data_IF_193309058713
#
_entry.id   IF_193309058713
#
_cell.length_a   1.000
_cell.length_b   1.000
_cell.length_c   1.000
_cell.angle_alpha   90.00
_cell.angle_beta   90.00
_cell.angle_gamma   90.00
#
_symmetry.space_group_name_H-M   'P 1'
#
loop_
_entity.id
_entity.type
_entity.pdbx_description
1 polymer ?
#
# COMPACT_ATOMS: atom_id res chain seq x y z
N UNK A 1 -19.97 -10.12 -4.75
CA UNK A 1 -19.61 -10.18 -6.49
C UNK A 1 -18.40 -11.07 -5.99
N UNK A 2 -17.74 -11.96 -6.90
CA UNK A 2 -16.71 -12.83 -7.05
C UNK A 2 -15.63 -11.99 -6.80
N UNK A 3 -14.29 -12.32 -6.60
CA UNK A 3 -12.95 -11.98 -6.87
C UNK A 3 -13.05 -11.32 -8.30
N UNK A 4 -12.31 -10.30 -8.57
CA UNK A 4 -11.83 -10.09 -10.15
C UNK A 4 -10.96 -11.11 -10.63
N UNK A 5 -10.83 -11.59 -12.06
CA UNK A 5 -9.94 -12.28 -12.72
C UNK A 5 -9.19 -11.65 -13.60
N UNK A 6 -9.38 -10.36 -13.88
CA UNK A 6 -8.17 -9.39 -14.77
C UNK A 6 -7.24 -8.80 -13.80
N UNK A 7 -7.52 -8.95 -12.74
CA UNK A 7 -6.21 -8.01 -11.55
C UNK A 7 -5.45 -9.08 -11.35
N UNK A 8 -4.31 -9.22 -11.02
CA UNK A 8 -3.31 -9.85 -10.62
C UNK A 8 -2.53 -9.05 -9.02
N UNK A 9 -2.27 -7.91 -9.54
CA UNK A 9 -1.48 -6.97 -8.93
C UNK A 9 -2.29 -5.27 -8.45
N UNK A 10 -2.40 -5.04 -6.98
CA UNK A 10 -2.63 -4.16 -6.52
C UNK A 10 -1.81 -3.20 -5.99
N UNK A 11 -2.04 -2.01 -6.50
CA UNK A 11 -1.24 -0.88 -5.91
C UNK A 11 -2.05 -0.15 -4.52
N UNK A 12 -1.15 -0.44 -3.47
CA UNK A 12 -2.18 0.30 -1.94
C UNK A 12 -0.95 1.88 -1.75
N UNK A 13 -1.70 3.03 -1.65
CA UNK A 13 -1.23 3.98 -1.52
C UNK A 13 -1.52 4.91 0.08
N UNK A 14 -0.59 4.87 0.73
CA UNK A 14 -0.74 5.22 2.06
C UNK A 14 -0.56 6.55 2.40
N UNK A 15 -1.33 7.21 3.25
CA UNK A 15 -1.74 8.49 3.86
C UNK A 15 -0.10 9.32 3.94
N UNK A 16 0.98 8.69 4.17
CA UNK A 16 2.06 9.55 4.64
C UNK A 16 2.27 9.92 5.86
N UNK A 17 2.51 10.78 5.87
CA UNK A 17 3.54 11.31 7.59
C UNK A 17 1.80 11.82 8.18
N UNK A 18 2.04 11.12 9.79
CA UNK A 18 0.70 11.46 10.87
C UNK A 18 0.62 13.49 10.75
N UNK A 19 -0.29 13.84 10.80
CA UNK A 19 -0.99 15.49 10.94
C UNK A 19 -2.27 15.37 10.95
N UNK A 20 -2.72 16.60 12.05
CA UNK A 20 -3.68 16.28 12.74
C UNK A 20 -4.83 17.00 11.68
N UNK A 21 -6.02 16.02 11.52
CA UNK A 21 -6.96 15.42 10.71
C UNK A 21 -6.49 14.34 9.49
N UNK A 22 -5.44 13.61 9.78
CA UNK A 22 -5.30 12.75 9.04
C UNK A 22 -4.11 11.77 9.88
N UNK A 23 -4.34 10.57 10.42
CA UNK A 23 -3.63 9.99 11.61
C UNK A 23 -3.27 8.29 11.35
N UNK A 24 -3.45 7.94 12.58
CA UNK A 24 -3.03 6.28 12.56
C UNK A 24 -4.39 5.57 12.24
N UNK A 25 -5.34 6.04 12.33
CA UNK A 25 -6.42 5.65 11.28
C UNK A 25 -6.23 5.10 9.77
N UNK A 26 -4.86 5.61 9.23
CA UNK A 26 -4.78 5.00 8.05
C UNK A 26 -3.92 4.19 7.95
N UNK A 27 -3.01 3.78 9.10
CA UNK A 27 -2.46 2.89 9.12
C UNK A 27 -3.04 1.35 9.57
N UNK A 28 -4.04 1.80 10.10
CA UNK A 28 -5.48 0.63 10.57
C UNK A 28 -5.76 0.11 9.41
N UNK A 29 -6.29 1.12 8.37
CA UNK A 29 -6.99 0.50 7.40
C UNK A 29 -6.20 0.24 6.57
N UNK A 30 -5.14 0.46 6.12
CA UNK A 30 -3.80 0.27 5.16
C UNK A 30 -3.36 -0.99 5.87
N UNK A 31 -3.49 -1.52 6.72
CA UNK A 31 -3.23 -2.87 7.22
C UNK A 31 -3.82 -3.74 6.81
N UNK A 32 -5.34 -3.29 7.11
CA UNK A 32 -6.02 -4.31 7.13
C UNK A 32 -6.59 -4.36 5.55
N UNK A 33 -6.28 -3.41 4.68
CA UNK A 33 -6.76 -3.69 3.18
C UNK A 33 -5.21 -4.44 2.57
N UNK A 34 -4.39 -4.32 3.03
CA UNK A 34 -3.19 -5.59 2.68
C UNK A 34 -3.12 -6.99 2.95
N UNK A 35 -3.99 -6.60 4.34
CA UNK A 35 -4.55 -8.54 4.89
C UNK A 35 -5.44 -8.54 3.79
N UNK A 36 -6.70 -8.75 4.04
CA UNK A 36 -7.44 -8.81 3.43
C UNK A 36 -7.27 -9.32 1.42
N UNK A 37 -6.52 -7.98 0.99
CA UNK A 37 -6.08 -8.55 -0.39
C UNK A 37 -5.27 -9.23 -0.52
N UNK A 38 -3.87 -9.82 -0.02
CA UNK A 38 -3.28 -11.27 0.24
C UNK A 38 -4.44 -12.39 0.39
N UNK A 39 -4.96 -11.89 1.37
CA UNK A 39 -5.67 -13.20 2.20
C UNK A 39 -6.79 -13.89 0.30
N UNK A 40 -7.44 -12.78 -0.62
CA UNK A 40 -7.64 -12.89 -1.41
C UNK A 40 -6.43 -13.61 -2.54
N UNK A 41 -5.42 -13.55 -2.39
CA UNK A 41 -4.29 -14.17 -3.42
C UNK A 41 -4.03 -13.04 -4.56
N UNK A 42 -4.30 -11.84 -4.36
CA UNK A 42 -3.63 -10.67 -4.94
C UNK A 42 -2.21 -10.32 -4.38
N UNK A 43 -1.26 -9.94 -5.19
CA UNK A 43 0.05 -9.33 -5.41
C UNK A 43 -0.03 -8.16 -5.12
N UNK A 44 0.54 -7.53 -3.76
CA UNK A 44 0.03 -6.16 -3.39
C UNK A 44 1.38 -5.49 -2.74
N UNK A 45 1.35 -3.91 -4.03
CA UNK A 45 2.60 -3.30 -3.62
C UNK A 45 2.20 -2.31 -3.15
N UNK A 46 2.81 -1.63 -1.43
CA UNK A 46 2.58 -0.49 -1.38
C UNK A 46 3.31 0.37 -1.34
N UNK A 47 3.07 1.64 -0.89
CA UNK A 47 4.01 2.80 -1.27
C UNK A 47 3.17 3.82 0.08
N UNK A 48 3.90 4.19 1.36
CA UNK A 48 4.05 4.89 1.93
C UNK A 48 5.01 5.55 3.01
N UNK A 49 5.35 6.71 2.91
CA UNK A 49 6.82 7.89 3.37
C UNK A 49 6.47 7.66 4.89
N UNK A 50 5.72 7.22 5.62
CA UNK A 50 5.88 7.27 6.49
C UNK A 50 6.55 6.08 7.54
N UNK A 51 7.56 5.98 7.80
CA UNK A 51 8.33 4.78 8.44
C UNK A 51 7.54 4.22 9.61
N UNK A 52 7.10 4.81 10.38
CA UNK A 52 6.39 4.30 11.79
C UNK A 52 5.02 3.91 11.36
N UNK A 53 4.73 2.96 10.29
CA UNK A 53 3.42 2.18 10.37
C UNK A 53 3.79 0.70 10.37
N UNK A 54 2.49 0.09 10.74
CA UNK A 54 2.55 -1.64 10.62
C UNK A 54 2.23 -1.80 9.16
N UNK A 55 1.90 -1.41 8.41
CA UNK A 55 1.55 -1.72 6.73
C UNK A 55 2.97 -1.37 6.39
N UNK A 56 3.93 -0.63 6.56
CA UNK A 56 4.89 -0.67 5.73
C UNK A 56 5.93 -1.91 6.28
N UNK A 57 5.75 -2.58 7.28
CA UNK A 57 6.59 -3.53 7.83
C UNK A 57 6.73 -4.89 6.66
N UNK A 58 8.18 -5.25 6.58
CA UNK A 58 8.71 -5.57 5.14
C UNK A 58 7.88 -7.09 5.04
N UNK A 59 7.19 -8.16 5.88
CA UNK A 59 6.66 -9.01 6.00
C UNK A 59 4.89 -8.59 5.36
N UNK A 60 4.48 -7.50 5.44
CA UNK A 60 2.95 -6.93 5.10
C UNK A 60 2.75 -7.43 3.99
N UNK A 61 3.32 -6.51 3.01
CA UNK A 61 2.50 -6.29 1.40
C UNK A 61 3.98 -7.29 0.56
N UNK A 62 3.72 -7.34 -0.38
CA UNK A 62 4.85 -8.38 -1.47
C UNK A 62 5.88 -7.38 -1.85
N UNK A 63 5.45 -6.02 -2.04
CA UNK A 63 6.32 -4.99 -2.46
C UNK A 63 6.28 -3.50 -1.42
N UNK A 64 7.02 -3.05 -0.69
CA UNK A 64 6.99 -2.18 0.21
C UNK A 64 7.83 -0.75 -0.18
N UNK A 65 7.39 0.00 -0.22
CA UNK A 65 8.20 1.50 -0.84
C UNK A 65 7.89 2.57 0.54
N UNK A 66 9.08 2.49 0.88
CA UNK A 66 9.05 3.99 1.82
C UNK A 66 9.45 4.70 0.94
N UNK A 67 9.02 5.54 0.37
CA UNK A 67 9.00 7.12 -0.63
C UNK A 67 7.78 7.80 -0.57
N UNK A 68 8.55 9.15 -0.93
CA UNK A 68 7.49 9.98 -1.26
C UNK A 68 6.32 10.12 -1.90
N UNK A 69 5.01 10.16 -1.34
CA UNK A 69 3.79 9.96 -2.22
C UNK A 69 3.61 11.05 -2.83
N UNK A 70 4.15 11.07 -3.84
CA UNK A 70 4.15 12.62 -4.93
C UNK A 70 3.78 11.59 -5.88
N UNK A 71 3.26 12.01 -7.40
CA UNK A 71 2.80 11.75 -9.03
C UNK A 71 3.94 10.99 -9.34
N UNK A 72 5.10 11.49 -8.89
CA UNK A 72 6.44 11.66 -10.32
C UNK A 72 6.91 10.21 -9.35
N UNK A 73 6.97 9.85 -8.04
CA UNK A 73 7.50 8.95 -7.27
C UNK A 73 6.48 7.53 -7.74
N UNK A 74 5.24 7.76 -7.42
CA UNK A 74 4.39 6.89 -7.62
C UNK A 74 4.14 6.64 -9.33
N UNK A 75 4.25 7.21 -10.16
CA UNK A 75 4.72 6.53 -11.48
C UNK A 75 5.81 5.77 -11.66
N UNK A 76 6.52 6.67 -11.20
CA UNK A 76 8.10 5.89 -11.17
C UNK A 76 7.74 3.91 -10.70
N UNK A 77 7.29 3.96 -9.46
CA UNK A 77 7.02 2.69 -8.99
C UNK A 77 5.97 1.95 -10.00
N UNK A 78 5.06 2.66 -10.70
CA UNK A 78 3.95 2.00 -11.62
C UNK A 78 4.43 0.95 -12.29
N UNK A 79 5.65 2.08 -13.01
CA UNK A 79 6.36 1.45 -14.10
C UNK A 79 7.26 0.05 -13.72
N UNK A 80 8.05 0.61 -12.50
CA UNK A 80 8.95 -0.71 -12.06
C UNK A 80 8.08 -2.12 -11.77
N UNK A 81 7.10 -1.92 -11.31
CA UNK A 81 6.04 -2.85 -10.48
C UNK A 81 4.76 -3.68 -11.62
N UNK A 82 4.51 -2.85 -12.85
CA UNK A 82 4.01 -3.45 -13.87
C UNK A 82 4.63 -4.60 -14.78
#
# INVERSE_FOLDING_TARGET
>A
MPKRTDISSILIIGAGPIVIGQACEFDYSGTQAVKALKEEGYRVILVNSNPATIMTDPDMADRTYVEPITPEVVAKIIEKER
#
